data_IF_853523663438
#
_entry.id   IF_853523663438
#
_cell.length_a   1.000
_cell.length_b   1.000
_cell.length_c   1.000
_cell.angle_alpha   90.00
_cell.angle_beta   90.00
_cell.angle_gamma   90.00
#
_symmetry.space_group_name_H-M   'P 1'
#
loop_
_entity.id
_entity.type
_entity.pdbx_description
1 polymer ?
#
# COMPACT_ATOMS: atom_id res chain seq x y z
N UNK A 1 17.95 -4.41 9.92
CA UNK A 1 16.97 -5.12 8.66
C UNK A 1 16.25 -5.77 9.28
N UNK A 2 14.52 -5.74 8.70
CA UNK A 2 14.10 -7.10 9.33
C UNK A 2 13.58 -7.73 7.52
N UNK A 3 14.21 -8.74 7.69
CA UNK A 3 14.36 -9.54 6.42
C UNK A 3 12.94 -10.55 6.36
N UNK A 4 11.76 -10.06 6.07
CA UNK A 4 10.49 -10.21 5.47
C UNK A 4 11.21 -11.62 4.71
N UNK A 5 10.82 -12.89 5.60
CA UNK A 5 10.90 -14.12 4.57
C UNK A 5 9.71 -14.34 3.79
N UNK A 6 9.26 -13.86 2.68
CA UNK A 6 8.00 -14.08 2.44
C UNK A 6 8.01 -15.79 1.74
N UNK A 7 7.07 -16.63 2.39
CA UNK A 7 6.82 -17.52 2.14
C UNK A 7 5.87 -17.78 1.32
N UNK A 8 7.15 -17.78 -0.04
CA UNK A 8 5.93 -18.38 -1.03
C UNK A 8 4.84 -19.28 -1.67
N UNK A 9 3.79 -18.82 -0.84
CA UNK A 9 2.90 -19.64 -1.13
C UNK A 9 2.84 -20.10 -2.39
N UNK A 10 2.59 -21.01 -2.85
CA UNK A 10 2.38 -21.73 -4.29
C UNK A 10 1.13 -21.38 -4.81
N UNK A 11 0.95 -20.80 -5.87
CA UNK A 11 -0.08 -19.98 -6.41
C UNK A 11 -1.42 -18.97 -5.13
N UNK A 12 -0.81 -17.85 -6.08
CA UNK A 12 -1.47 -15.99 -5.03
C UNK A 12 -2.52 -16.53 -5.29
N UNK A 13 -3.72 -17.04 -6.15
CA UNK A 13 -5.00 -17.35 -6.59
C UNK A 13 -5.45 -19.00 -6.14
N UNK A 14 -6.21 -18.63 -5.06
CA UNK A 14 -6.66 -19.94 -4.32
C UNK A 14 -8.37 -19.94 -4.93
N UNK A 15 -8.74 -19.00 -5.16
CA UNK A 15 -10.28 -19.52 -5.65
C UNK A 15 -9.77 -19.91 -7.16
N UNK A 16 -8.61 -19.48 -8.46
CA UNK A 16 -8.08 -20.33 -8.89
C UNK A 16 -8.40 -21.49 -9.28
N UNK A 17 -7.29 -21.87 -8.41
CA UNK A 17 -7.10 -23.37 -7.69
C UNK A 17 -8.21 -24.32 -7.52
N UNK A 18 -9.28 -23.72 -6.94
CA UNK A 18 -10.33 -24.35 -6.64
C UNK A 18 -11.20 -24.22 -7.79
N UNK A 19 -11.40 -23.63 -8.78
CA UNK A 19 -12.00 -23.77 -9.65
C UNK A 19 -11.09 -24.97 -11.04
N UNK A 20 -9.91 -25.32 -11.05
CA UNK A 20 -8.96 -26.04 -11.38
C UNK A 20 -9.26 -27.30 -10.99
N UNK A 21 -9.58 -27.53 -9.53
CA UNK A 21 -10.10 -28.77 -9.08
C UNK A 21 -11.29 -29.34 -9.39
N UNK A 22 -12.47 -28.26 -9.56
CA UNK A 22 -13.90 -28.56 -10.02
C UNK A 22 -13.30 -29.16 -11.36
N UNK A 23 -12.81 -29.00 -12.00
CA UNK A 23 -12.14 -29.19 -13.69
C UNK A 23 -11.50 -30.41 -13.56
N UNK A 24 -10.53 -30.53 -12.55
CA UNK A 24 -9.85 -32.08 -12.56
C UNK A 24 -10.12 -33.09 -12.00
N UNK A 25 -11.73 -33.06 -11.35
CA UNK A 25 -12.53 -34.12 -10.19
C UNK A 25 -13.42 -34.57 -11.25
N UNK A 26 -13.50 -36.02 -11.60
CA UNK A 26 -14.10 -36.85 -12.43
C UNK A 26 -14.79 -37.79 -11.70
N UNK A 27 -16.04 -38.30 -11.75
CA UNK A 27 -16.52 -39.22 -11.30
C UNK A 27 -16.58 -40.48 -11.81
N UNK A 28 -16.16 -41.27 -11.47
CA UNK A 28 -16.33 -42.18 -12.20
C UNK A 28 -17.15 -43.17 -12.50
N UNK A 29 -17.21 -44.43 -13.20
CA UNK A 29 -18.73 -45.49 -13.19
C UNK A 29 -18.77 -45.83 -12.44
N UNK A 30 -18.22 -46.11 -10.94
CA UNK A 30 -19.03 -46.62 -9.76
C UNK A 30 -19.42 -45.26 -8.95
N UNK A 31 -19.42 -43.87 -9.30
CA UNK A 31 -20.43 -43.00 -8.77
C UNK A 31 -19.10 -42.21 -7.80
N UNK A 32 -18.06 -42.98 -7.68
CA UNK A 32 -17.14 -42.30 -6.93
C UNK A 32 -16.27 -41.01 -7.29
N UNK A 33 -15.64 -39.66 -6.72
CA UNK A 33 -15.21 -38.98 -6.89
C UNK A 33 -13.46 -39.32 -7.24
N UNK A 34 -12.71 -39.01 -7.99
CA UNK A 34 -11.76 -39.00 -7.75
C UNK A 34 -10.80 -37.61 -8.85
N UNK A 35 -9.74 -37.07 -8.03
CA UNK A 35 -9.04 -36.14 -8.28
C UNK A 35 -7.92 -36.95 -9.27
N UNK A 36 -7.32 -35.85 -10.34
CA UNK A 36 -6.28 -36.20 -11.15
C UNK A 36 -5.22 -36.69 -9.99
N UNK A 37 -4.23 -37.27 -10.10
CA UNK A 37 -2.68 -37.37 -9.71
C UNK A 37 -2.20 -35.95 -9.77
N UNK A 38 -1.79 -35.42 -10.49
CA UNK A 38 -1.12 -33.99 -10.49
C UNK A 38 -1.76 -32.83 -9.56
N UNK A 39 -3.08 -32.70 -9.59
CA UNK A 39 -3.98 -31.66 -8.86
C UNK A 39 -3.54 -32.69 -7.11
N UNK A 40 -3.84 -33.59 -7.15
CA UNK A 40 -3.27 -34.65 -5.64
C UNK A 40 -2.62 -34.04 -5.15
N UNK A 41 -1.26 -34.05 -5.68
CA UNK A 41 0.15 -33.84 -4.98
C UNK A 41 0.25 -32.41 -5.11
N UNK A 42 -0.62 -31.40 -6.10
CA UNK A 42 -0.03 -30.12 -5.89
C UNK A 42 -0.42 -29.57 -4.60
N UNK A 43 -1.97 -30.00 -4.02
CA UNK A 43 -2.79 -29.77 -3.00
C UNK A 43 -2.09 -30.84 -1.91
N UNK A 44 -1.30 -31.66 -1.98
CA UNK A 44 -0.73 -31.90 -0.79
C UNK A 44 0.60 -31.34 -0.38
N UNK A 45 1.63 -30.82 -1.63
CA UNK A 45 2.82 -30.38 -1.26
C UNK A 45 2.15 -28.85 -0.49
N UNK A 46 1.09 -28.54 -1.13
CA UNK A 46 0.85 -27.07 -0.37
C UNK A 46 0.43 -27.20 1.02
N UNK A 47 -0.39 -28.18 1.17
CA UNK A 47 -1.20 -28.54 2.88
C UNK A 47 -2.09 -28.22 2.77
N UNK A 48 -2.88 -27.82 1.31
CA UNK A 48 -4.15 -27.91 1.21
C UNK A 48 -5.06 -28.87 1.25
N UNK A 49 -6.49 -29.33 1.99
CA UNK A 49 -7.63 -29.62 2.18
C UNK A 49 -8.15 -29.48 1.23
N UNK A 50 -8.89 -29.93 0.62
CA UNK A 50 -10.26 -30.03 -0.21
C UNK A 50 -11.29 -31.35 0.17
N UNK A 51 -12.58 -30.42 -0.14
CA UNK A 51 -13.99 -31.54 -0.34
C UNK A 51 -14.71 -31.38 -1.57
N UNK A 52 -15.48 -32.10 -1.28
CA UNK A 52 -16.31 -32.07 -2.49
C UNK A 52 -17.92 -32.37 -1.55
N UNK A 53 -18.92 -31.06 -1.79
CA UNK A 53 -19.85 -30.99 -1.19
C UNK A 53 -21.17 -31.51 -2.04
N UNK A 54 -22.05 -32.23 -1.92
CA UNK A 54 -23.09 -32.69 -2.90
C UNK A 54 -24.06 -31.84 -2.79
N UNK A 55 -24.68 -31.03 -4.07
CA UNK A 55 -25.94 -30.31 -3.79
C UNK A 55 -26.98 -30.74 -3.02
N UNK A 56 -27.44 -32.34 -3.53
CA UNK A 56 -28.85 -32.80 -3.01
C UNK A 56 -28.63 -33.03 -1.95
N UNK A 57 -27.62 -33.79 -1.24
CA UNK A 57 -27.29 -34.59 -0.19
C UNK A 57 -26.82 -33.72 1.10
N UNK A 58 -26.27 -32.96 1.00
CA UNK A 58 -25.75 -31.79 1.47
C UNK A 58 -24.31 -32.53 2.24
N UNK A 59 -24.20 -33.63 2.02
CA UNK A 59 -22.39 -34.54 2.45
C UNK A 59 -21.62 -34.54 1.58
N UNK A 60 -20.25 -34.76 2.62
CA UNK A 60 -19.16 -34.93 1.96
C UNK A 60 -18.82 -36.07 1.05
N UNK A 61 -19.19 -36.05 -0.52
CA UNK A 61 -18.77 -37.17 -0.87
C UNK A 61 -17.61 -37.19 -1.90
N UNK A 62 -16.71 -36.32 -1.69
CA UNK A 62 -14.99 -36.76 -1.77
C UNK A 62 -14.54 -36.18 -0.89
N UNK A 63 -12.94 -36.12 -0.60
CA UNK A 63 -12.29 -35.33 0.70
C UNK A 63 -10.90 -35.94 0.36
N UNK A 64 -10.24 -34.79 0.15
CA UNK A 64 -8.65 -35.22 0.77
C UNK A 64 -7.91 -36.19 1.73
N UNK A 65 -6.69 -36.80 2.04
CA UNK A 65 -6.23 -37.61 3.06
C UNK A 65 -5.89 -37.09 4.57
N UNK A 66 -5.11 -35.61 3.68
CA UNK A 66 -5.39 -34.44 4.83
C UNK A 66 -6.56 -33.75 5.35
N UNK A 67 -7.61 -33.99 5.52
CA UNK A 67 -8.83 -33.62 5.93
C UNK A 67 -8.54 -33.56 7.14
N UNK A 68 -8.96 -32.43 7.94
CA UNK A 68 -8.50 -32.34 9.76
C UNK A 68 -9.69 -33.12 10.09
N UNK A 69 -10.01 -33.91 11.06
CA UNK A 69 -10.72 -34.29 11.81
C UNK A 69 -12.12 -33.36 12.47
N UNK A 70 -12.16 -32.10 12.41
CA UNK A 70 -12.46 -31.07 12.97
C UNK A 70 -13.41 -30.26 12.17
N UNK A 71 -13.29 -30.92 10.92
CA UNK A 71 -13.85 -30.67 9.88
C UNK A 71 -15.43 -31.14 9.21
N UNK A 72 -16.26 -30.66 9.54
CA UNK A 72 -18.15 -31.71 9.08
C UNK A 72 -17.86 -32.04 7.77
N UNK A 73 -18.55 -33.31 7.84
CA UNK A 73 -18.61 -33.75 6.56
C UNK A 73 -20.18 -34.18 5.73
N UNK A 74 -21.30 -33.07 6.99
CA UNK A 74 -22.42 -32.88 6.34
C UNK A 74 -22.62 -31.60 7.24
N UNK A 75 -23.36 -30.74 6.10
CA UNK A 75 -23.94 -29.34 5.88
C UNK A 75 -25.17 -28.89 6.15
N UNK A 76 -25.78 -27.88 6.68
CA UNK A 76 -26.92 -27.63 6.19
C UNK A 76 -26.89 -26.19 5.54
N UNK A 77 -27.44 -25.74 5.22
CA UNK A 77 -27.72 -24.86 4.48
C UNK A 77 -27.17 -23.53 4.53
N UNK A 78 -27.29 -22.92 5.94
CA UNK A 78 -26.67 -22.16 7.21
C UNK A 78 -25.30 -22.92 7.01
N UNK A 79 -24.66 -23.74 7.03
CA UNK A 79 -23.12 -23.84 6.97
C UNK A 79 -22.60 -23.72 5.84
N UNK A 80 -23.56 -23.90 4.75
CA UNK A 80 -22.69 -23.52 3.24
C UNK A 80 -22.73 -21.97 3.40
N UNK A 81 -24.00 -21.50 3.43
CA UNK A 81 -23.23 -19.64 3.38
C UNK A 81 -22.57 -19.34 4.23
N UNK A 82 -22.16 -20.19 5.51
CA UNK A 82 -21.37 -19.77 6.12
C UNK A 82 -20.11 -19.81 5.78
N UNK A 83 -19.86 -20.81 4.69
CA UNK A 83 -18.15 -21.37 3.92
C UNK A 83 -17.82 -20.15 3.07
N UNK A 84 -18.92 -19.39 2.40
CA UNK A 84 -18.54 -18.30 1.36
C UNK A 84 -17.92 -17.45 2.08
N UNK A 85 -17.91 -17.26 3.65
CA UNK A 85 -17.58 -15.84 4.29
C UNK A 85 -16.09 -16.32 4.47
N UNK A 86 -15.76 -17.52 4.48
CA UNK A 86 -14.14 -17.46 4.32
C UNK A 86 -13.25 -18.14 5.69
N UNK A 87 -13.99 -19.02 6.14
CA UNK A 87 -13.11 -19.37 7.29
C UNK A 87 -14.12 -20.88 7.97
N UNK A 88 -13.62 -22.30 7.83
CA UNK A 88 -13.48 -23.12 8.96
C UNK A 88 -12.91 -23.75 9.63
N UNK A 89 -13.06 -23.51 10.75
CA UNK A 89 -12.63 -24.18 12.18
C UNK A 89 -11.17 -23.23 11.94
N UNK A 90 -11.03 -22.15 11.80
CA UNK A 90 -9.75 -21.16 11.18
C UNK A 90 -9.09 -21.24 10.25
N UNK A 91 -9.29 -22.33 9.59
CA UNK A 91 -9.09 -22.90 7.92
C UNK A 91 -10.05 -21.45 7.12
N UNK A 92 -9.18 -20.78 6.05
CA UNK A 92 -9.02 -20.40 5.43
C UNK A 92 -9.62 -20.90 3.95
N UNK A 93 -11.24 -20.44 3.88
CA UNK A 93 -11.61 -21.75 2.57
C UNK A 93 -12.05 -20.88 2.20
N UNK A 94 -11.47 -21.40 0.22
CA UNK A 94 -11.93 -20.92 -1.06
C UNK A 94 -13.40 -21.85 -1.97
N UNK A 95 -13.82 -21.71 -2.68
CA UNK A 95 -14.77 -22.50 -2.84
C UNK A 95 -14.79 -22.34 -4.67
N UNK A 96 -14.92 -23.55 -5.26
CA UNK A 96 -15.43 -23.86 -6.62
C UNK A 96 -16.58 -24.62 -7.08
N UNK A 97 -17.04 -23.47 -7.78
CA UNK A 97 -19.01 -24.03 -8.02
C UNK A 97 -18.71 -25.29 -9.33
N UNK A 98 -18.97 -26.26 -8.83
CA UNK A 98 -19.44 -27.75 -9.84
C UNK A 98 -20.55 -28.26 -10.64
N UNK A 99 -21.25 -28.63 -11.23
CA UNK A 99 -22.32 -28.69 -11.70
C UNK A 99 -23.51 -29.58 -10.79
N UNK A 100 -23.09 -30.64 -10.20
CA UNK A 100 -23.43 -31.06 -9.04
C UNK A 100 -23.19 -30.86 -7.66
N UNK A 101 -22.36 -30.02 -7.22
CA UNK A 101 -21.99 -29.68 -5.95
C UNK A 101 -21.29 -28.49 -5.37
N UNK A 102 -20.03 -27.99 -4.81
CA UNK A 102 -19.32 -27.42 -4.43
C UNK A 102 -18.14 -27.94 -3.85
N UNK A 103 -17.04 -27.41 -4.43
CA UNK A 103 -15.70 -27.86 -3.88
C UNK A 103 -15.36 -26.88 -2.72
N UNK A 104 -14.91 -27.23 -1.39
CA UNK A 104 -13.88 -26.35 -0.93
C UNK A 104 -12.88 -26.70 -0.39
N UNK A 105 -11.83 -25.79 -0.79
CA UNK A 105 -10.64 -25.78 -0.37
C UNK A 105 -10.39 -25.16 0.81
N UNK A 106 -9.40 -26.30 1.57
CA UNK A 106 -8.67 -25.13 2.69
C UNK A 106 -7.62 -24.91 3.11
N UNK A 107 -7.25 -23.82 2.89
CA UNK A 107 -5.83 -23.52 3.36
C UNK A 107 -4.83 -23.47 4.46
N UNK A 108 -3.85 -23.67 5.06
CA UNK A 108 -3.22 -24.15 6.24
C UNK A 108 -3.81 -22.71 7.12
N UNK A 109 -3.84 -22.87 8.47
CA UNK A 109 -4.40 -22.10 9.34
C UNK A 109 -3.48 -20.61 9.27
N UNK A 110 -3.46 -19.20 8.95
CA UNK A 110 -2.96 -17.83 9.46
C UNK A 110 -2.49 -17.68 7.70
N UNK A 111 -2.44 -18.70 6.90
CA UNK A 111 -1.97 -18.41 5.50
C UNK A 111 -2.53 -17.04 5.07
N UNK A 112 -4.13 -16.84 4.74
CA UNK A 112 -4.86 -15.95 3.82
C UNK A 112 -5.38 -15.62 5.53
N UNK A 113 -5.26 -14.00 4.97
CA UNK A 113 -5.93 -13.01 6.28
C UNK A 113 -7.39 -12.64 4.83
N UNK A 114 -8.74 -13.32 5.37
CA UNK A 114 -9.71 -13.13 4.63
C UNK A 114 -10.81 -11.85 5.15
N UNK A 115 -11.13 -10.63 4.49
CA UNK A 115 -11.95 -9.71 5.15
C UNK A 115 -13.61 -9.55 4.93
N UNK A 116 -14.49 -10.31 6.35
CA UNK A 116 -15.34 -10.98 5.53
C UNK A 116 -16.38 -9.78 5.62
N UNK A 117 -16.18 -8.74 6.12
CA UNK A 117 -17.63 -8.04 6.59
C UNK A 117 -17.09 -6.46 5.67
N UNK A 118 -16.31 -6.45 4.90
CA UNK A 118 -16.26 -4.88 4.05
C UNK A 118 -16.72 -4.98 3.03
N UNK A 119 -18.43 -4.62 2.52
CA UNK A 119 -18.94 -4.51 1.41
C UNK A 119 -18.67 -2.67 1.63
N UNK A 120 -18.03 -2.05 0.46
CA UNK A 120 -17.74 -0.97 0.46
C UNK A 120 -19.14 -0.26 -0.48
N UNK A 121 -19.52 0.78 -0.32
CA UNK A 121 -20.19 1.66 -1.23
C UNK A 121 -19.34 1.92 -2.61
N UNK A 122 -20.19 1.19 -3.70
CA UNK A 122 -20.09 1.17 -5.11
C UNK A 122 -19.79 2.61 -5.45
N UNK A 123 -20.64 3.74 -4.74
CA UNK A 123 -20.03 5.10 -5.20
C UNK A 123 -18.63 5.70 -4.81
N UNK A 124 -18.39 5.28 -3.42
CA UNK A 124 -17.19 5.49 -3.33
C UNK A 124 -15.83 5.04 -3.70
N UNK A 125 -15.90 4.02 -4.01
CA UNK A 125 -15.66 3.34 -4.88
C UNK A 125 -14.78 4.01 -6.27
N UNK A 126 -16.32 3.70 -6.85
CA UNK A 126 -16.39 4.51 -8.61
C UNK A 126 -15.67 6.10 -8.35
N UNK A 127 -15.72 6.83 -7.10
CA UNK A 127 -15.07 8.35 -7.20
C UNK A 127 -13.98 8.24 -6.77
N UNK A 128 -12.76 7.19 -6.14
CA UNK A 128 -12.22 7.52 -5.62
C UNK A 128 -11.04 7.49 -6.43
N UNK A 129 -10.91 7.24 -8.01
CA UNK A 129 -9.95 7.94 -8.47
C UNK A 129 -9.84 9.37 -8.51
N UNK A 130 -11.01 10.02 -8.52
CA UNK A 130 -11.28 11.19 -9.04
C UNK A 130 -11.40 12.17 -7.71
N UNK A 131 -11.26 11.55 -6.44
CA UNK A 131 -11.48 12.08 -4.88
C UNK A 131 -9.37 12.03 -4.62
N UNK A 132 -8.61 11.07 -5.00
CA UNK A 132 -7.20 10.89 -5.19
C UNK A 132 -6.64 12.17 -6.13
N UNK A 133 -7.17 12.01 -7.42
CA UNK A 133 -6.77 12.86 -8.34
C UNK A 133 -7.16 14.42 -7.63
N UNK A 134 -7.93 14.72 -7.21
CA UNK A 134 -8.42 16.03 -6.54
C UNK A 134 -7.44 16.40 -5.55
N UNK A 135 -7.08 15.45 -4.80
CA UNK A 135 -6.25 15.83 -3.38
C UNK A 135 -4.37 15.56 -3.86
N UNK A 136 -4.40 15.07 -5.02
CA UNK A 136 -3.36 15.72 -5.64
C UNK A 136 -3.15 16.77 -6.33
N UNK A 137 -3.70 17.54 -7.06
CA UNK A 137 -3.70 18.66 -7.39
C UNK A 137 -4.41 20.01 -6.25
N UNK A 138 -4.96 19.30 -5.32
CA UNK A 138 -4.63 20.17 -3.83
C UNK A 138 -3.12 20.43 -3.54
N UNK A 139 -2.39 19.20 -3.23
CA UNK A 139 -1.06 18.93 -3.39
C UNK A 139 0.26 19.92 -3.54
N UNK A 140 -0.14 19.93 -4.89
CA UNK A 140 1.15 20.72 -5.95
C UNK A 140 0.80 21.98 -5.96
N UNK A 141 -0.86 22.50 -5.76
CA UNK A 141 -0.96 23.81 -5.29
C UNK A 141 -0.71 24.35 -4.04
N UNK A 142 -0.56 23.42 -3.01
CA UNK A 142 -0.31 24.00 -1.70
C UNK A 142 1.63 24.17 -1.77
N UNK A 143 1.74 23.15 -2.77
CA UNK A 143 3.59 23.12 -2.39
C UNK A 143 3.94 24.19 -3.40
N UNK A 144 2.67 24.62 -4.33
CA UNK A 144 3.38 25.73 -5.43
C UNK A 144 3.54 27.19 -4.78
N UNK A 145 2.50 27.33 -3.87
CA UNK A 145 2.10 28.52 -2.50
C UNK A 145 3.61 28.55 -1.88
N UNK A 146 3.84 27.58 -1.49
CA UNK A 146 4.92 27.51 -0.30
C UNK A 146 6.28 27.97 -1.31
N UNK A 147 6.75 27.34 -2.39
CA UNK A 147 7.67 27.59 -3.28
C UNK A 147 7.37 29.37 -3.49
N UNK A 148 6.52 29.50 -3.73
CA UNK A 148 6.63 30.95 -4.36
C UNK A 148 6.73 31.79 -3.37
N UNK A 149 5.78 31.73 -2.21
CA UNK A 149 6.27 32.44 -0.97
C UNK A 149 7.57 32.45 -0.17
N UNK A 150 8.29 31.17 -0.31
CA UNK A 150 9.53 31.27 -0.11
C UNK A 150 10.62 32.02 -0.80
N UNK A 151 10.45 31.73 -2.22
CA UNK A 151 11.27 32.75 -2.98
C UNK A 151 11.28 33.61 -3.06
N UNK A 152 10.02 34.34 -2.85
CA UNK A 152 9.49 35.78 -2.99
C UNK A 152 10.32 36.34 -1.55
N UNK A 153 10.54 35.69 -0.52
CA UNK A 153 11.03 36.41 0.87
C UNK A 153 13.07 36.08 0.97
N UNK A 154 12.92 34.98 0.33
CA UNK A 154 14.57 34.99 -0.21
C UNK A 154 15.25 36.00 -1.06
N UNK A 155 14.15 36.45 -2.55
CA UNK A 155 15.14 37.36 -2.97
C UNK A 155 14.58 39.03 -2.74
N UNK A 156 13.35 39.10 -1.46
CA UNK A 156 13.62 40.48 -0.89
C UNK A 156 14.62 40.29 0.23
N UNK A 157 15.49 39.46 1.06
CA UNK A 157 15.92 39.74 1.55
C UNK A 157 17.72 39.68 0.89
N UNK A 158 17.51 39.19 -0.12
CA UNK A 158 19.09 38.70 -0.96
C UNK A 158 19.48 40.74 -1.88
N UNK A 159 17.82 40.98 -2.28
CA UNK A 159 18.52 42.63 -3.72
C UNK A 159 18.86 43.41 -2.06
N UNK A 160 18.96 43.81 -1.04
CA UNK A 160 19.06 44.94 -0.71
C UNK A 160 21.15 44.52 0.02
N UNK A 161 21.29 43.30 0.17
CA UNK A 161 22.54 42.51 0.37
C UNK A 161 23.41 42.85 -1.06
N UNK A 162 23.03 42.62 -2.25
CA UNK A 162 23.23 42.50 -3.43
C UNK A 162 24.03 44.23 -4.13
N UNK A 163 22.84 44.86 -3.48
CA UNK A 163 23.13 46.83 -3.78
C UNK A 163 23.93 47.29 -2.76
N UNK A 164 24.03 46.66 -1.79
CA UNK A 164 24.94 47.37 -0.49
C UNK A 164 26.50 47.19 -0.98
N UNK A 165 26.76 45.56 -1.23
CA UNK A 165 27.87 45.35 -1.70
C UNK A 165 28.23 45.80 -2.97
N UNK A 166 27.07 46.10 -4.22
CA UNK A 166 27.86 47.29 -5.29
C UNK A 166 28.15 48.35 -4.95
N UNK A 167 27.52 49.27 -3.72
CA UNK A 167 27.46 50.40 -3.21
C UNK A 167 28.98 50.69 -2.87
N UNK A 168 29.26 49.50 -1.88
CA UNK A 168 30.67 49.51 -1.25
C UNK A 168 31.97 49.51 -1.99
N UNK A 169 31.20 48.77 -3.08
CA UNK A 169 32.56 48.52 -4.57
C UNK A 169 32.90 49.79 -4.93
N UNK A 170 32.01 50.69 -5.04
CA UNK A 170 32.24 52.24 -5.41
C UNK A 170 32.72 53.47 -4.23
N UNK A 171 32.60 52.79 -3.18
CA UNK A 171 33.24 53.69 -1.77
C UNK A 171 31.92 54.51 -1.37
N UNK A 172 30.76 54.21 -1.70
CA UNK A 172 29.21 54.79 -0.42
C UNK A 172 29.18 53.91 0.42
N UNK A 173 28.61 55.01 1.69
CA UNK A 173 27.95 54.16 2.88
C UNK A 173 27.02 53.23 2.58
N UNK A 174 27.24 52.63 3.49
CA UNK A 174 25.77 51.57 3.16
C UNK A 174 25.36 50.75 4.52
N UNK A 175 24.01 50.90 4.57
CA UNK A 175 23.40 50.80 5.86
C UNK A 175 22.37 49.85 5.71
N UNK A 176 22.05 48.47 5.52
CA UNK A 176 21.91 47.50 5.36
C UNK A 176 20.44 47.43 6.65
N UNK A 177 19.33 47.53 6.47
CA UNK A 177 18.79 46.80 7.84
C UNK A 177 19.15 44.91 8.22
N UNK A 178 19.20 45.01 9.56
CA UNK A 178 19.84 43.57 9.85
C UNK A 178 18.16 42.72 10.31
N UNK A 179 17.61 42.43 9.26
CA UNK A 179 16.17 41.99 9.71
C UNK A 179 16.31 40.40 8.30
N UNK A 180 15.78 39.02 9.23
CA UNK A 180 15.48 37.87 8.35
C UNK A 180 16.09 36.97 8.31
N UNK A 181 16.24 36.22 7.23
CA UNK A 181 17.42 34.68 7.12
C UNK A 181 18.88 35.15 6.88
N UNK A 182 19.36 36.63 6.65
CA UNK A 182 20.81 37.12 5.70
C UNK A 182 20.83 38.22 7.11
N UNK A 183 20.23 38.51 8.68
CA UNK A 183 20.31 39.95 9.28
C UNK A 183 22.63 39.70 9.83
N UNK A 184 23.19 38.52 9.83
CA UNK A 184 23.94 38.32 9.60
C UNK A 184 25.23 38.79 8.84
N UNK A 185 24.59 38.68 7.60
CA UNK A 185 25.57 38.98 6.24
C UNK A 185 24.99 40.63 6.47
N UNK A 186 23.91 40.95 6.47
CA UNK A 186 23.71 42.44 6.53
C UNK A 186 24.87 43.39 7.75
N UNK A 187 24.77 42.75 9.08
CA UNK A 187 25.39 43.15 9.50
C UNK A 187 26.98 43.19 9.61
N UNK A 188 27.47 42.43 8.98
CA UNK A 188 28.85 42.13 8.32
C UNK A 188 29.36 43.16 7.04
N UNK A 189 28.20 43.26 6.37
CA UNK A 189 28.42 44.15 5.32
C UNK A 189 28.40 46.26 6.09
N UNK A 190 27.59 45.72 6.98
CA UNK A 190 27.53 47.25 7.66
C UNK A 190 28.95 47.92 8.21
N UNK A 191 29.12 46.90 9.25
CA UNK A 191 30.60 46.65 10.25
C UNK A 191 31.61 46.78 8.78
N UNK A 192 31.50 46.53 7.72
CA UNK A 192 32.88 46.53 6.70
C UNK A 192 32.39 48.42 6.20
N UNK A 193 31.52 48.52 6.10
CA UNK A 193 31.09 50.05 5.06
C UNK A 193 31.78 50.93 6.56
N UNK A 194 31.12 50.90 8.17
CA UNK A 194 31.86 51.92 8.80
C UNK A 194 33.65 51.67 9.16
N UNK A 195 33.95 50.60 8.68
CA UNK A 195 35.78 50.68 8.81
C UNK A 195 35.93 51.35 7.61
N UNK A 196 35.33 51.04 6.66
CA UNK A 196 36.38 51.67 5.24
C UNK A 196 36.01 53.18 5.45
N UNK A 197 35.10 53.66 5.90
CA UNK A 197 34.94 54.73 5.78
C UNK A 197 35.78 55.69 7.12
N UNK A 198 36.12 55.05 8.03
CA UNK A 198 37.28 55.21 9.22
C UNK A 198 38.14 55.60 8.74
N UNK A 199 38.54 54.81 8.02
CA UNK A 199 39.89 54.44 6.82
C UNK A 199 39.93 55.95 5.87
N UNK A 200 38.67 56.05 5.31
CA UNK A 200 38.77 57.13 4.47
C UNK A 200 38.94 58.66 5.23
N UNK A 201 38.47 58.67 6.11
CA UNK A 201 38.42 60.01 7.14
C UNK A 201 39.81 60.21 7.68
N UNK A 202 40.72 58.93 8.04
CA UNK A 202 42.02 59.34 8.52
C UNK A 202 42.90 59.55 7.19
N UNK A 203 42.90 59.57 6.18
CA UNK A 203 43.61 59.60 5.02
C UNK A 203 43.06 60.96 4.46
N UNK A 204 41.99 61.48 4.22
CA UNK A 204 41.55 62.88 4.41
C UNK A 204 42.29 63.86 4.87
N UNK A 205 42.98 63.49 6.04
CA UNK A 205 43.52 64.29 7.40
C UNK A 205 45.27 64.45 7.40
N UNK A 206 46.00 63.33 6.59
CA UNK A 206 46.94 63.99 6.35
C UNK A 206 47.66 64.53 5.12
#
# INVERSE_FOLDING_TARGET
LVVFTIRKIPNAQPWKTAEEVVTALHQTEDGNYVLTDEMTLELSEADVWGIFIDNDTKQVVWKTDNLPDTIPTTYTLSDIASLTRGYISDYPTFTGEAENGLVVLGYPKKSFWKHMWSSWDYQLIANLPKTVLTALIINVIVIFIIYVTANTKLLKSVKPITKGIQDLSVGEPVQIKESGLLSEISANINRTSDILQSQKYCHEKD
#
